data_IF_463222834698
#
_entry.id   IF_463222834698
#
_cell.length_a   1.000
_cell.length_b   1.000
_cell.length_c   1.000
_cell.angle_alpha   90.00
_cell.angle_beta   90.00
_cell.angle_gamma   90.00
#
_symmetry.space_group_name_H-M   'P 1'
#
loop_
_entity.id
_entity.type
_entity.pdbx_description
1 polymer ?
#
# COMPACT_ATOMS: atom_id res chain seq x y z
N UNK A 1 -20.71 -8.79 -20.39
CA UNK A 1 -21.44 -7.57 -19.13
C UNK A 1 -20.08 -6.36 -18.77
N UNK A 2 -20.32 -5.13 -19.35
CA UNK A 2 -18.66 -4.75 -19.46
C UNK A 2 -18.55 -4.60 -17.78
N UNK A 3 -17.17 -4.78 -16.71
CA UNK A 3 -17.12 -4.65 -15.63
C UNK A 3 -16.89 -2.79 -15.18
N UNK A 4 -16.17 -2.27 -16.35
CA UNK A 4 -16.17 -1.05 -16.78
C UNK A 4 -16.88 0.26 -16.00
N UNK A 5 -18.16 -0.40 -17.15
CA UNK A 5 -19.49 -0.16 -17.26
C UNK A 5 -20.18 0.25 -15.88
N UNK A 6 -20.36 -1.09 -15.91
CA UNK A 6 -21.40 -1.65 -14.35
C UNK A 6 -20.70 -1.06 -13.09
N UNK A 7 -19.45 -0.87 -12.67
CA UNK A 7 -19.13 -0.07 -11.92
C UNK A 7 -19.55 1.55 -12.25
N UNK A 8 -18.88 2.10 -13.09
CA UNK A 8 -19.59 3.30 -13.47
C UNK A 8 -20.52 3.87 -13.09
N UNK A 9 -21.86 2.70 -13.26
CA UNK A 9 -23.27 3.13 -13.25
C UNK A 9 -23.44 2.74 -11.79
N UNK A 10 -22.92 1.86 -10.98
CA UNK A 10 -23.08 1.56 -9.20
C UNK A 10 -23.10 2.82 -8.88
N UNK A 11 -21.16 3.35 -8.96
CA UNK A 11 -20.75 4.18 -7.98
C UNK A 11 -21.31 5.76 -8.90
N UNK A 12 -22.23 6.07 -9.83
CA UNK A 12 -22.72 6.98 -10.47
C UNK A 12 -21.77 8.11 -10.77
N UNK A 13 -20.60 7.70 -10.98
CA UNK A 13 -19.43 8.53 -11.71
C UNK A 13 -19.47 8.51 -13.23
N UNK A 14 -19.26 9.90 -13.68
CA UNK A 14 -19.01 9.85 -15.06
C UNK A 14 -17.98 9.50 -16.09
N UNK A 15 -17.60 9.11 -16.91
CA UNK A 15 -16.68 8.41 -18.07
C UNK A 15 -15.22 8.97 -17.91
N UNK A 16 -15.63 10.39 -17.59
CA UNK A 16 -14.27 11.51 -17.50
C UNK A 16 -13.62 10.63 -16.06
N UNK A 17 -14.71 11.02 -14.58
CA UNK A 17 -13.83 11.01 -14.01
C UNK A 17 -13.40 9.09 -13.45
N UNK A 18 -13.67 7.80 -14.27
CA UNK A 18 -13.17 7.31 -14.14
C UNK A 18 -11.88 7.10 -14.56
N UNK A 19 -11.84 7.57 -15.61
CA UNK A 19 -11.04 7.68 -16.47
C UNK A 19 -9.60 8.23 -16.05
N UNK A 20 -10.33 9.44 -15.30
CA UNK A 20 -8.64 10.39 -14.51
C UNK A 20 -8.64 9.31 -13.33
N UNK A 21 -9.10 8.29 -12.42
CA UNK A 21 -8.98 7.71 -11.55
C UNK A 21 -7.89 6.33 -12.25
N UNK A 22 -8.33 5.98 -13.11
CA UNK A 22 -7.48 4.59 -14.10
C UNK A 22 -6.36 5.68 -14.50
N UNK A 23 -6.28 6.62 -14.29
CA UNK A 23 -4.98 7.54 -15.24
C UNK A 23 -4.60 6.88 -16.79
N UNK A 24 -5.65 6.62 -17.57
CA UNK A 24 -6.12 6.22 -18.96
C UNK A 24 -6.99 7.48 -19.62
N UNK A 25 -6.93 7.66 -20.96
CA UNK A 25 -8.04 8.68 -21.77
C UNK A 25 -9.13 7.98 -21.78
N UNK A 26 -10.57 8.81 -21.48
CA UNK A 26 -11.62 8.48 -21.76
C UNK A 26 -11.86 7.87 -22.73
N UNK A 27 -11.02 8.06 -24.09
CA UNK A 27 -11.37 7.39 -25.41
C UNK A 27 -11.09 6.33 -25.08
N UNK A 28 -9.93 5.47 -24.73
CA UNK A 28 -9.59 3.76 -23.87
C UNK A 28 -10.50 3.89 -23.02
N UNK A 29 -11.12 3.96 -21.69
CA UNK A 29 -11.90 3.91 -21.34
C UNK A 29 -13.51 3.45 -21.87
N UNK A 30 -13.69 4.22 -22.68
CA UNK A 30 -14.49 4.01 -24.07
C UNK A 30 -14.35 2.75 -24.59
N UNK A 31 -13.41 2.77 -24.99
CA UNK A 31 -13.14 1.62 -26.02
C UNK A 31 -13.27 0.31 -24.82
N UNK A 32 -12.95 -0.14 -23.69
CA UNK A 32 -13.09 -1.09 -22.95
C UNK A 32 -14.65 -1.37 -22.72
N UNK A 33 -15.53 -0.20 -22.60
CA UNK A 33 -16.64 0.18 -21.99
C UNK A 33 -17.22 -0.55 -23.26
N UNK A 34 -17.59 -0.61 -24.28
CA UNK A 34 -18.04 -0.87 -25.85
C UNK A 34 -17.63 -1.90 -26.06
N UNK A 35 -16.42 -2.90 -25.63
CA UNK A 35 -15.99 -3.85 -25.69
C UNK A 35 -15.31 -4.14 -26.93
N UNK A 36 -14.58 -3.32 -27.12
CA UNK A 36 -13.79 -3.07 -28.26
C UNK A 36 -12.56 -3.20 -29.05
N UNK A 37 -11.74 -3.34 -26.94
CA UNK A 37 -10.87 -3.30 -26.65
C UNK A 37 -10.23 -4.07 -25.65
N UNK A 38 -9.64 -4.90 -25.47
CA UNK A 38 -9.32 -6.28 -24.52
C UNK A 38 -8.49 -5.21 -23.31
N UNK A 39 -9.40 -5.48 -21.81
CA UNK A 39 -9.45 -4.74 -20.75
C UNK A 39 -7.35 -5.47 -20.22
N UNK A 40 -6.38 -4.73 -20.15
CA UNK A 40 -5.14 -5.33 -19.58
C UNK A 40 -5.97 -5.96 -17.83
N UNK A 41 -5.27 -7.32 -17.92
CA UNK A 41 -5.51 -8.07 -16.75
C UNK A 41 -4.81 -7.03 -15.27
N UNK A 42 -3.66 -6.55 -15.20
CA UNK A 42 -3.73 -5.19 -14.43
C UNK A 42 -4.71 -4.26 -13.92
N UNK A 43 -5.47 -3.97 -15.17
CA UNK A 43 -6.05 -2.54 -15.13
C UNK A 43 -7.40 -3.42 -14.47
N UNK A 44 -7.94 -4.48 -14.46
CA UNK A 44 -8.80 -5.72 -13.65
C UNK A 44 -8.79 -5.36 -12.29
N UNK A 45 -7.73 -5.76 -11.87
CA UNK A 45 -6.69 -5.39 -10.50
C UNK A 45 -7.60 -4.41 -9.70
N UNK A 46 -6.97 -2.99 -10.39
CA UNK A 46 -7.19 -1.93 -9.83
C UNK A 46 -8.99 -1.23 -10.09
N UNK A 47 -9.13 -2.26 -11.14
CA UNK A 47 -11.15 -1.68 -11.10
C UNK A 47 -11.57 -2.17 -9.72
N UNK A 48 -11.38 -3.45 -9.88
CA UNK A 48 -11.95 -4.36 -8.67
C UNK A 48 -11.72 -3.72 -7.36
N UNK A 49 -10.43 -3.29 -7.10
CA UNK A 49 -10.18 -2.52 -6.61
C UNK A 49 -10.34 -0.88 -6.11
N UNK A 50 -11.03 -0.56 -6.92
CA UNK A 50 -11.64 1.10 -6.70
C UNK A 50 -12.82 0.67 -6.53
N UNK A 51 -14.00 -0.27 -7.18
CA UNK A 51 -15.02 -0.91 -6.96
C UNK A 51 -15.33 -1.54 -5.67
N UNK A 52 -14.75 -2.35 -5.09
CA UNK A 52 -14.13 -2.74 -3.19
C UNK A 52 -14.34 -1.21 -2.00
N UNK A 53 -13.43 -0.11 -2.47
CA UNK A 53 -13.19 0.93 -2.37
C UNK A 53 -14.41 1.40 -2.10
N UNK A 54 -15.42 1.90 -3.14
CA UNK A 54 -16.04 2.68 -3.25
C UNK A 54 -16.86 1.93 -3.01
N UNK A 55 -17.48 0.80 -3.01
CA UNK A 55 -18.70 0.33 -2.58
C UNK A 55 -18.34 0.02 -0.93
N UNK A 56 -17.17 0.58 0.06
CA UNK A 56 -16.75 -0.11 1.54
C UNK A 56 -17.42 1.72 1.69
N UNK A 57 -17.10 2.98 0.91
CA UNK A 57 -17.62 4.60 0.88
C UNK A 57 -18.87 4.19 1.26
N UNK A 58 -19.62 3.46 -0.08
CA UNK A 58 -21.09 3.83 -0.04
C UNK A 58 -21.71 3.26 1.16
N UNK A 59 -21.58 2.07 1.64
CA UNK A 59 -21.97 1.56 2.83
C UNK A 59 -21.62 2.22 3.92
N UNK A 60 -20.51 2.62 4.07
CA UNK A 60 -20.07 3.54 5.58
C UNK A 60 -20.80 5.15 5.31
N UNK A 61 -21.32 5.61 4.32
CA UNK A 61 -22.10 6.81 4.31
C UNK A 61 -23.58 6.26 4.22
N UNK A 62 -24.12 5.34 4.48
CA UNK A 62 -25.74 4.74 4.40
C UNK A 62 -25.46 4.49 6.26
N UNK A 63 -24.60 4.19 6.97
CA UNK A 63 -24.36 3.55 8.50
C UNK A 63 -23.88 5.08 9.15
N UNK A 64 -23.29 6.30 8.78
CA UNK A 64 -23.16 7.16 9.63
C UNK A 64 -24.69 7.91 9.16
N UNK A 65 -25.50 8.12 9.98
CA UNK A 65 -26.54 8.59 10.45
C UNK A 65 -26.75 9.75 10.97
N UNK A 66 -25.50 10.01 11.75
CA UNK A 66 -25.09 11.12 12.88
C UNK A 66 -23.80 11.51 12.77
N UNK A 67 -24.10 13.13 13.21
CA UNK A 67 -22.86 13.93 13.71
C UNK A 67 -21.93 13.21 14.96
N UNK A 68 -22.61 12.32 15.55
CA UNK A 68 -21.95 11.79 16.40
C UNK A 68 -21.07 10.45 16.18
N UNK A 69 -21.69 9.65 15.42
CA UNK A 69 -21.07 8.20 14.66
C UNK A 69 -19.82 8.79 13.84
N UNK A 70 -20.01 10.17 12.82
CA UNK A 70 -18.49 10.49 12.23
C UNK A 70 -17.48 10.99 12.78
N UNK A 71 -17.98 11.47 14.23
CA UNK A 71 -16.87 11.61 15.41
C UNK A 71 -16.23 10.86 16.22
N UNK A 72 -16.93 9.44 16.56
CA UNK A 72 -16.55 8.52 16.86
C UNK A 72 -15.66 7.86 15.72
N UNK A 73 -16.32 7.76 14.69
CA UNK A 73 -15.34 6.84 13.61
C UNK A 73 -14.04 7.67 13.75
N UNK A 74 -14.08 8.84 13.27
CA UNK A 74 -12.58 9.82 12.82
C UNK A 74 -12.01 9.45 14.26
N UNK A 75 -12.44 9.63 15.20
CA UNK A 75 -11.56 9.15 16.82
C UNK A 75 -10.63 7.29 16.42
N UNK A 76 -11.62 6.77 16.17
CA UNK A 76 -11.41 5.35 15.27
C UNK A 76 -9.88 5.42 14.54
N UNK A 77 -10.50 5.84 13.36
CA UNK A 77 -9.63 6.17 12.32
C UNK A 77 -7.86 7.20 12.91
N UNK A 78 -8.07 8.14 13.72
CA UNK A 78 -6.99 8.58 14.10
C UNK A 78 -6.02 7.89 14.44
N UNK A 79 -7.11 6.66 15.86
CA UNK A 79 -5.86 5.99 16.58
C UNK A 79 -5.18 5.09 15.59
N UNK A 80 -5.83 4.54 14.44
CA UNK A 80 -5.08 3.30 13.83
C UNK A 80 -4.73 4.04 13.21
N UNK A 81 -4.40 5.34 12.54
CA UNK A 81 -3.56 5.99 12.01
C UNK A 81 -1.98 6.54 13.02
N UNK A 82 -2.38 6.80 13.82
CA UNK A 82 -1.17 6.59 14.73
C UNK A 82 -0.36 5.40 14.93
N UNK A 83 -1.30 4.44 15.58
CA UNK A 83 -0.38 3.17 15.37
C UNK A 83 0.06 2.34 13.58
N UNK A 84 -0.31 2.84 12.97
CA UNK A 84 0.34 2.40 11.91
C UNK A 84 1.47 3.51 11.34
N UNK A 85 1.66 4.69 11.73
CA UNK A 85 2.49 5.32 12.13
C UNK A 85 3.59 4.68 12.83
N UNK A 86 3.22 4.41 13.84
CA UNK A 86 4.33 3.57 14.76
C UNK A 86 5.45 2.35 14.72
N UNK A 87 4.24 1.49 13.88
CA UNK A 87 4.74 0.52 13.18
C UNK A 87 5.28 0.86 12.14
N UNK A 88 5.73 1.60 11.46
CA UNK A 88 5.92 2.04 10.16
C UNK A 88 7.32 2.73 10.84
N UNK A 89 7.25 3.21 11.68
CA UNK A 89 8.81 3.80 11.80
C UNK A 89 9.75 2.51 12.66
N UNK A 90 8.58 1.35 13.55
CA UNK A 90 9.50 0.15 14.17
C UNK A 90 9.86 -0.32 12.75
N UNK A 91 9.58 -0.90 11.96
CA UNK A 91 9.67 -1.36 10.49
C UNK A 91 11.04 -0.83 9.95
N UNK A 92 10.90 0.72 9.94
CA UNK A 92 12.09 1.54 9.16
C UNK A 92 13.05 1.33 10.03
N UNK A 93 13.42 1.46 11.36
CA UNK A 93 14.52 1.49 12.13
C UNK A 93 15.03 -0.36 12.00
N UNK A 94 13.85 -0.82 12.24
CA UNK A 94 14.46 -2.51 12.09
C UNK A 94 15.08 -3.01 10.74
N UNK A 95 14.82 -2.41 9.69
CA UNK A 95 15.20 -2.54 8.47
C UNK A 95 17.09 -1.60 8.20
N UNK A 96 16.63 -0.09 8.78
CA UNK A 96 18.15 0.16 8.79
C UNK A 96 19.08 -0.63 9.65
N UNK A 97 19.09 -1.05 10.66
CA UNK A 97 19.84 -2.01 10.92
C UNK A 97 20.16 -3.02 10.41
N UNK A 98 19.21 -4.06 9.67
CA UNK A 98 19.75 -5.14 9.07
C UNK A 98 20.44 -4.93 7.65
N UNK A 99 20.24 -3.97 7.03
CA UNK A 99 20.89 -3.58 5.87
C UNK A 99 22.69 -2.98 6.25
N UNK A 100 22.60 -2.38 7.12
CA UNK A 100 23.69 -1.74 8.46
C UNK A 100 24.80 -3.39 8.52
N UNK A 101 23.91 -4.07 9.29
CA UNK A 101 24.74 -5.30 9.93
C UNK A 101 25.01 -6.43 8.18
N UNK A 102 23.95 -6.15 7.24
CA UNK A 102 24.72 -6.70 5.70
C UNK A 102 25.69 -6.00 5.40
N UNK A 103 26.05 -4.98 4.85
CA UNK A 103 27.40 -4.02 4.92
C UNK A 103 28.22 -4.48 5.50
N UNK A 104 28.27 -4.41 6.84
CA UNK A 104 29.20 -4.75 7.49
C UNK A 104 30.13 -6.26 7.23
N UNK A 105 29.09 -6.96 7.07
CA UNK A 105 28.88 -8.27 6.82
C UNK A 105 29.77 -8.68 5.11
N UNK A 106 29.16 -8.19 4.92
CA UNK A 106 29.73 -7.64 3.33
C UNK A 106 31.16 -7.07 3.15
N UNK A 107 31.36 -6.23 3.82
CA UNK A 107 32.91 -5.48 3.92
C UNK A 107 33.68 -6.32 4.61
N UNK A 108 33.18 -7.09 5.75
CA UNK A 108 34.29 -8.30 6.52
C UNK A 108 34.88 -9.16 5.02
N UNK A 109 33.79 -9.90 4.52
CA UNK A 109 34.05 -10.73 3.26
C UNK A 109 34.78 -10.31 2.25
N UNK A 110 34.72 -9.13 1.96
CA UNK A 110 35.48 -8.35 1.10
C UNK A 110 37.04 -8.10 1.37
N UNK A 111 37.36 -7.99 2.55
CA UNK A 111 38.50 -7.33 3.56
C UNK A 111 38.94 -9.41 3.42
N UNK A 112 38.85 -10.17 3.96
CA UNK A 112 38.97 -11.30 3.77
C UNK A 112 39.84 -11.94 2.54
N UNK A 113 38.50 -11.69 1.40
CA UNK A 113 39.21 -12.07 -0.02
C UNK A 113 40.47 -11.07 -0.45
N UNK A 114 40.64 -10.13 0.02
CA UNK A 114 41.75 -9.38 -0.41
C UNK A 114 42.86 -9.95 0.40
N UNK A 115 43.12 -10.07 2.05
CA UNK A 115 43.78 -10.45 2.75
C UNK A 115 44.42 -12.03 1.86
N UNK A 116 43.53 -13.09 1.56
CA UNK A 116 43.45 -14.12 0.99
C UNK A 116 44.54 -13.60 -0.08
N UNK A 117 44.04 -13.30 -1.66
CA UNK A 117 44.90 -12.61 -2.63
C UNK A 117 46.12 -12.55 -2.63
N UNK A 118 46.29 -11.70 -1.23
CA UNK A 118 47.83 -11.45 -1.38
C UNK A 118 48.75 -12.32 -0.90
N UNK A 119 48.29 -13.37 -0.16
CA UNK A 119 49.17 -14.53 0.06
C UNK A 119 49.00 -15.81 -0.67
N UNK A 120 48.81 -15.74 -2.26
CA UNK A 120 48.72 -16.94 -3.14
C UNK A 120 49.26 -17.98 -3.33
N UNK A 121 50.74 -17.39 -2.23
CA UNK A 121 51.89 -18.77 -2.72
C UNK A 121 51.90 -19.99 -2.03
N UNK A 122 51.00 -20.44 -0.44
CA UNK A 122 51.39 -21.43 0.49
C UNK A 122 49.37 -21.91 0.51
N UNK A 123 48.58 -21.53 0.61
CA UNK A 123 47.41 -21.91 1.07
C UNK A 123 45.93 -21.76 0.07
N UNK A 124 46.41 -22.81 -1.30
CA UNK A 124 45.37 -23.42 -2.18
C UNK A 124 44.12 -23.79 -1.66
N UNK A 125 44.04 -25.02 -0.89
CA UNK A 125 43.30 -25.66 0.16
C UNK A 125 42.17 -24.71 1.27
N UNK A 126 43.10 -24.00 1.44
CA UNK A 126 42.28 -22.95 2.44
C UNK A 126 41.54 -21.85 1.47
N UNK A 127 42.01 -21.48 0.48
CA UNK A 127 42.06 -20.24 -0.36
C UNK A 127 40.20 -20.95 -0.94
N UNK A 128 40.40 -22.45 -1.32
CA UNK A 128 38.98 -22.86 -2.09
C UNK A 128 37.47 -23.08 -1.05
N UNK A 129 38.23 -22.97 0.17
CA UNK A 129 36.87 -23.55 1.14
C UNK A 129 36.39 -21.54 1.66
N UNK A 130 37.29 -20.77 1.29
CA UNK A 130 37.52 -19.21 1.70
C UNK A 130 36.38 -19.21 0.57
N UNK A 131 36.61 -19.21 -0.73
CA UNK A 131 35.99 -18.76 -2.11
C UNK A 131 34.50 -19.62 -1.96
N UNK A 132 34.43 -21.09 -1.62
CA UNK A 132 33.33 -21.62 -1.30
C UNK A 132 32.33 -20.80 -0.18
N UNK A 133 32.73 -20.68 0.84
CA UNK A 133 32.09 -20.11 2.00
C UNK A 133 31.66 -18.26 1.21
N UNK A 134 32.48 -17.49 0.29
CA UNK A 134 32.40 -16.75 -0.02
C UNK A 134 31.20 -16.76 -1.06
N UNK A 135 31.41 -17.74 -1.93
CA UNK A 135 30.50 -18.05 -3.32
C UNK A 135 28.91 -18.70 -2.95
N UNK A 136 28.78 -19.33 -1.57
CA UNK A 136 27.53 -19.03 -0.60
C UNK A 136 26.56 -18.09 -0.53
N UNK A 137 25.49 -17.69 -1.45
CA UNK A 137 24.75 -16.41 -1.26
C UNK A 137 24.38 -16.55 0.61
N UNK A 138 24.60 -16.00 1.02
CA UNK A 138 24.19 -15.65 2.34
C UNK A 138 22.55 -15.30 1.91
N UNK A 139 21.55 -15.89 2.11
CA UNK A 139 20.10 -15.76 1.84
C UNK A 139 19.88 -15.00 2.84
N UNK A 140 20.28 -15.30 4.12
CA UNK A 140 20.10 -15.01 5.40
C UNK A 140 19.76 -12.98 5.09
N UNK A 141 20.55 -12.18 4.57
CA UNK A 141 20.16 -10.70 4.82
C UNK A 141 19.07 -10.22 4.21
N UNK A 142 19.32 -10.66 2.77
CA UNK A 142 18.95 -10.21 1.39
C UNK A 142 17.06 -10.75 1.87
N UNK A 143 16.46 -12.07 2.26
CA UNK A 143 15.43 -12.33 2.36
C UNK A 143 14.54 -11.50 3.73
N UNK A 144 15.06 -11.41 4.83
CA UNK A 144 15.50 -10.84 5.61
C UNK A 144 15.06 -8.85 5.42
N UNK A 145 15.64 -8.23 4.62
CA UNK A 145 15.66 -7.40 3.68
C UNK A 145 14.26 -7.23 3.26
N UNK A 146 13.91 -8.05 2.39
CA UNK A 146 12.58 -8.13 1.20
C UNK A 146 11.73 -8.38 2.22
N UNK A 147 11.76 -9.32 3.03
CA UNK A 147 10.46 -9.41 4.35
C UNK A 147 10.02 -8.24 4.91
N UNK A 148 11.23 -7.27 5.38
CA UNK A 148 10.68 -5.99 6.25
C UNK A 148 10.55 -4.48 4.90
N UNK A 149 10.48 -4.88 3.55
CA UNK A 149 10.52 -3.70 2.27
C UNK A 149 8.99 -4.25 2.44
N UNK A 150 8.63 -5.91 1.67
CA UNK A 150 7.11 -5.71 1.83
C UNK A 150 6.17 -5.54 2.90
N UNK A 151 6.51 -5.37 4.01
CA UNK A 151 6.08 -5.21 5.31
C UNK A 151 5.83 -3.67 5.30
N UNK A 152 6.77 -3.11 4.96
CA UNK A 152 6.95 -1.65 5.03
C UNK A 152 5.59 -1.04 3.66
N UNK A 153 5.82 -2.11 2.45
CA UNK A 153 4.72 -1.56 1.39
C UNK A 153 3.68 -1.71 1.66
N UNK A 154 3.10 -3.20 2.68
CA UNK A 154 1.76 -3.04 3.11
C UNK A 154 1.11 -1.88 4.20
N UNK A 155 1.87 -1.25 5.34
CA UNK A 155 1.94 -0.67 5.84
C UNK A 155 0.94 0.96 5.25
N UNK A 156 2.35 1.10 4.48
CA UNK A 156 1.89 2.35 3.58
C UNK A 156 0.80 2.36 2.42
N UNK A 157 0.46 0.92 1.97
CA UNK A 157 -1.06 0.43 1.72
C UNK A 157 -2.22 1.13 2.26
N UNK A 158 -2.18 0.68 3.63
CA UNK A 158 -3.26 0.62 5.16
C UNK A 158 -3.05 1.70 5.15
N UNK A 159 -1.99 2.69 5.59
CA UNK A 159 -2.04 4.06 5.27
C UNK A 159 -3.16 4.79 4.47
N UNK A 160 -2.61 4.62 3.38
CA UNK A 160 -3.40 5.08 2.29
C UNK A 160 -5.10 5.06 2.02
N UNK A 161 -5.46 3.85 2.74
CA UNK A 161 -7.08 3.78 2.92
C UNK A 161 -7.15 4.19 4.44
N UNK A 162 -6.75 4.27 4.91
CA UNK A 162 -7.21 5.29 6.39
C UNK A 162 -7.26 6.69 6.11
N UNK A 163 -6.22 7.66 5.41
CA UNK A 163 -6.10 8.43 5.03
C UNK A 163 -7.60 8.82 4.15
N UNK A 164 -7.91 7.85 3.27
CA UNK A 164 -9.04 8.05 2.51
C UNK A 164 -9.99 8.21 3.08
N UNK A 165 -10.48 6.89 3.73
CA UNK A 165 -11.22 7.12 5.03
C UNK A 165 -11.21 8.39 5.83
N UNK A 166 -10.63 8.83 5.77
CA UNK A 166 -10.28 9.79 6.96
C UNK A 166 -11.29 11.13 6.30
N UNK A 167 -10.05 11.74 5.39
CA UNK A 167 -11.03 12.63 4.36
C UNK A 167 -12.48 12.20 3.89
N UNK A 168 -12.92 11.43 3.74
CA UNK A 168 -14.90 10.99 3.76
C UNK A 168 -15.00 11.35 4.94
N UNK A 169 -15.17 11.38 6.25
CA UNK A 169 -15.57 11.06 7.36
C UNK A 169 -15.60 13.13 7.69
N UNK A 170 -14.28 13.33 6.80
CA UNK A 170 -14.11 15.46 7.35
C UNK A 170 -15.53 15.84 6.15
N UNK A 171 -15.60 15.42 5.12
CA UNK A 171 -16.34 16.07 4.17
C UNK A 171 -17.91 15.20 4.48
N UNK A 172 -17.71 14.46 5.60
CA UNK A 172 -19.10 14.04 5.67
C UNK A 172 -19.93 14.97 7.13
N UNK A 173 -18.58 15.62 8.04
CA UNK A 173 -19.23 16.52 8.67
C UNK A 173 -19.22 17.43 8.72
N UNK A 174 -18.48 18.22 7.40
CA UNK A 174 -18.65 19.47 7.09
C UNK A 174 -19.87 19.65 6.34
N UNK A 175 -20.58 18.62 5.93
CA UNK A 175 -22.10 18.56 5.27
C UNK A 175 -22.65 18.68 6.34
N UNK A 176 -22.52 17.59 7.25
CA UNK A 176 -23.56 17.45 8.45
C UNK A 176 -23.62 19.53 9.13
N UNK A 177 -22.28 19.83 9.42
CA UNK A 177 -22.35 21.43 10.23
C UNK A 177 -23.24 21.82 9.16
N UNK A 178 -23.22 22.08 8.11
CA UNK A 178 -23.59 22.88 7.15
C UNK A 178 -25.05 22.73 6.84
N UNK A 179 -25.56 21.41 7.39
CA UNK A 179 -27.34 20.96 7.20
C UNK A 179 -27.76 20.33 8.46
N UNK A 180 -27.73 21.44 9.54
CA UNK A 180 -28.39 21.02 10.90
C UNK A 180 -29.64 19.95 10.68
N UNK A 181 -30.64 20.43 10.26
CA UNK A 181 -31.97 20.14 9.99
C UNK A 181 -31.93 18.28 9.07
N UNK A 182 -30.59 18.19 8.79
CA UNK A 182 -30.51 16.82 8.46
C UNK A 182 -30.37 15.85 9.77
N UNK A 183 -29.15 16.29 10.45
CA UNK A 183 -28.75 15.25 11.52
C UNK A 183 -30.44 15.50 12.56
N UNK A 184 -31.25 16.54 12.98
CA UNK A 184 -32.62 16.39 13.57
C UNK A 184 -33.75 15.24 12.58
N UNK A 185 -33.62 15.07 11.51
CA UNK A 185 -34.29 14.22 11.14
C UNK A 185 -34.09 13.08 11.58
N UNK A 186 -32.76 12.38 11.57
CA UNK A 186 -32.19 11.25 12.00
C UNK A 186 -32.38 10.77 13.22
N UNK A 187 -32.35 11.80 14.06
CA UNK A 187 -32.28 11.36 15.72
C UNK A 187 -34.04 10.78 15.95
N UNK A 188 -35.10 11.32 14.72
CA UNK A 188 -36.24 10.86 15.60
C UNK A 188 -37.27 9.45 14.59
N UNK A 189 -36.45 8.26 14.48
CA UNK A 189 -36.40 7.15 14.78
C UNK A 189 -35.87 6.25 14.97
#
# INVERSE_FOLDING_TARGET
MNQSLNIRKTLGISQKELADILNISCKRLSQYENETAVVPKELYNELDLIYSYMKLAISYRVDLNTMSDCMTQRKAVEQLLKENKKQRDQISDHLTKVELKYKEELAKKSMLWLFAKDKKDHLFSSYQRLEDYLKKPSDFPQTEVMIYKTKLNVLNFEKGKLEAQWRMLESSIEYLESNPDVDAAGAGK
#
